data_IF_374408270627
#
_entry.id   IF_374408270627
#
_cell.length_a   1.000
_cell.length_b   1.000
_cell.length_c   1.000
_cell.angle_alpha   90.00
_cell.angle_beta   90.00
_cell.angle_gamma   90.00
#
_symmetry.space_group_name_H-M   'P 1'
#
loop_
_entity.id
_entity.type
_entity.pdbx_description
1 polymer ?
#
# COMPACT_ATOMS: atom_id res chain seq x y z
N UNK A 1 9.87 -2.85 -13.02
CA UNK A 1 10.37 -1.74 -12.64
C UNK A 1 11.70 -1.23 -13.40
N UNK A 2 11.46 0.12 -14.21
CA UNK A 2 12.21 0.66 -15.44
C UNK A 2 13.31 1.80 -14.44
N UNK A 3 12.96 2.22 -13.23
CA UNK A 3 14.05 2.68 -12.92
C UNK A 3 14.45 2.49 -11.11
N UNK A 4 15.66 1.91 -11.08
CA UNK A 4 16.41 1.75 -10.06
C UNK A 4 16.85 3.06 -9.05
N UNK A 5 17.39 3.88 -9.59
CA UNK A 5 17.50 4.90 -9.02
C UNK A 5 16.36 5.79 -8.29
N UNK A 6 15.28 5.95 -9.42
CA UNK A 6 14.11 6.48 -8.43
C UNK A 6 13.65 5.61 -7.14
N UNK A 7 13.75 4.01 -7.71
CA UNK A 7 13.39 3.79 -6.30
C UNK A 7 14.14 3.86 -4.78
N UNK A 8 15.58 3.39 -5.12
CA UNK A 8 16.55 4.13 -4.29
C UNK A 8 16.31 5.22 -3.65
N UNK A 9 15.91 6.61 -4.35
CA UNK A 9 15.17 7.82 -4.14
C UNK A 9 14.23 7.76 -3.32
N UNK A 10 13.24 6.98 -3.23
CA UNK A 10 11.87 6.91 -2.96
C UNK A 10 11.85 6.40 -1.32
N UNK A 11 12.62 5.35 -1.10
CA UNK A 11 13.12 4.70 0.52
C UNK A 11 13.92 5.48 1.00
N UNK A 12 14.83 6.35 0.54
CA UNK A 12 16.39 7.14 0.47
C UNK A 12 15.47 8.21 1.66
N UNK A 13 14.23 8.65 0.96
CA UNK A 13 14.02 9.91 1.38
C UNK A 13 12.18 9.49 1.91
N UNK A 14 11.97 8.60 2.10
CA UNK A 14 10.61 8.23 2.60
C UNK A 14 9.27 8.69 2.06
N UNK A 15 9.82 9.15 0.42
CA UNK A 15 8.03 9.11 0.11
C UNK A 15 7.34 8.40 -0.71
N UNK A 16 6.60 8.12 0.25
CA UNK A 16 4.94 7.50 0.11
C UNK A 16 4.49 7.15 -1.20
N UNK A 17 4.57 5.99 -1.23
CA UNK A 17 3.32 5.16 -2.27
C UNK A 17 2.02 5.13 -2.00
N UNK A 18 0.98 5.59 -2.50
CA UNK A 18 -0.37 5.44 -2.49
C UNK A 18 -0.89 4.58 -3.79
N UNK A 19 -0.85 2.63 -3.38
CA UNK A 19 -1.31 1.75 -4.25
C UNK A 19 -2.51 1.55 -4.00
N UNK A 20 -3.41 1.27 -5.42
CA UNK A 20 -4.81 1.41 -5.53
C UNK A 20 -5.01 -0.33 -6.27
N UNK A 21 -4.94 -1.51 -6.15
CA UNK A 21 -5.04 -2.57 -6.43
C UNK A 21 -6.15 -2.65 -7.67
N UNK A 22 -7.15 -3.02 -7.37
CA UNK A 22 -8.75 -3.08 -7.99
C UNK A 22 -8.33 -1.81 -9.28
N UNK A 23 -8.57 -1.05 -8.69
CA UNK A 23 -8.28 0.44 -9.35
C UNK A 23 -7.22 0.56 -10.64
N UNK A 24 -5.40 0.13 -10.29
CA UNK A 24 -5.07 -0.05 -11.59
C UNK A 24 -5.52 -1.56 -12.64
N UNK A 25 -6.18 -2.21 -12.03
CA UNK A 25 -6.48 -3.68 -12.83
C UNK A 25 -7.95 -2.60 -13.90
N UNK A 26 -8.57 -2.01 -13.07
CA UNK A 26 -10.36 -1.38 -13.96
C UNK A 26 -9.41 -0.06 -14.71
N UNK A 27 -8.50 0.17 -14.35
CA UNK A 27 -7.94 1.84 -15.29
C UNK A 27 -7.29 1.02 -15.94
N UNK A 28 -6.81 -0.28 -16.83
CA UNK A 28 -6.06 -0.76 -17.48
C UNK A 28 -4.26 -0.02 -17.38
N UNK A 29 -4.03 -0.40 -15.98
CA UNK A 29 -2.69 0.93 -15.72
C UNK A 29 -1.72 -0.76 -15.63
N UNK A 30 -2.10 -1.56 -14.90
CA UNK A 30 -1.30 -2.94 -14.98
C UNK A 30 -2.57 -3.77 -15.54
N UNK A 31 -1.83 -4.78 -16.54
CA UNK A 31 -2.57 -5.82 -17.11
C UNK A 31 -3.06 -7.13 -15.93
N UNK A 32 -2.77 -7.78 -14.87
CA UNK A 32 -3.12 -8.25 -13.98
C UNK A 32 -2.34 -8.11 -12.98
N UNK A 33 -2.88 -8.53 -11.54
CA UNK A 33 -2.84 -8.33 -9.87
C UNK A 33 -0.98 -8.66 -10.24
N UNK A 34 -0.74 -10.34 -10.07
CA UNK A 34 0.34 -10.65 -9.80
C UNK A 34 1.71 -9.69 -11.00
N UNK A 35 1.45 -8.80 -11.74
CA UNK A 35 2.46 -7.84 -12.59
C UNK A 35 2.14 -6.34 -11.49
N UNK A 36 1.31 -6.15 -10.79
CA UNK A 36 1.31 -4.60 -10.00
C UNK A 36 2.25 -4.69 -9.24
N UNK A 37 2.98 -3.37 -9.28
CA UNK A 37 4.83 -3.08 -8.75
C UNK A 37 4.72 -3.38 -6.95
N UNK A 38 3.31 -3.29 -6.62
CA UNK A 38 3.53 -2.56 -4.75
C UNK A 38 4.61 -4.24 -4.41
N UNK A 39 4.08 -5.26 -4.38
CA UNK A 39 5.25 -6.08 -3.41
C UNK A 39 6.69 -5.89 -4.05
N UNK A 40 7.27 -5.40 -5.25
CA UNK A 40 8.29 -4.98 -5.04
C UNK A 40 8.85 -3.59 -4.80
N UNK A 41 7.95 -2.92 -4.59
CA UNK A 41 8.21 -1.43 -3.74
C UNK A 41 8.36 -1.78 -2.44
N UNK A 42 7.48 -2.69 -1.98
CA UNK A 42 7.56 -3.23 -0.48
C UNK A 42 8.84 -4.23 -0.26
N UNK A 43 9.48 -4.96 -1.08
CA UNK A 43 10.75 -5.66 -0.91
C UNK A 43 12.20 -4.89 -1.08
N UNK A 44 11.96 -3.68 -1.79
CA UNK A 44 12.86 -2.41 -1.68
C UNK A 44 13.14 -1.61 -0.87
N UNK A 45 11.92 -1.63 0.04
CA UNK A 45 12.45 -0.66 1.39
C UNK A 45 11.09 0.51 1.06
N UNK A 46 10.27 0.98 0.01
CA UNK A 46 9.83 2.16 -0.28
C UNK A 46 8.30 1.80 0.48
N UNK A 47 8.14 3.53 1.29
CA UNK A 47 7.11 3.56 1.53
C UNK A 47 5.34 3.36 1.22
N UNK A 48 5.12 2.00 0.26
CA UNK A 48 3.84 1.40 -0.16
C UNK A 48 2.99 1.41 0.81
N UNK A 49 1.61 1.60 0.56
CA UNK A 49 0.37 1.54 0.91
C UNK A 49 -0.73 1.18 0.28
N UNK A 50 -1.75 0.18 0.93
CA UNK A 50 -3.16 -0.21 0.38
C UNK A 50 -4.17 0.88 0.20
N UNK A 51 -4.39 1.11 -0.95
CA UNK A 51 -6.25 2.21 -0.92
C UNK A 51 -6.67 1.57 -2.01
N UNK A 52 -8.02 2.84 -1.73
CA UNK A 52 -9.60 1.97 -2.62
C UNK A 52 -9.06 2.82 -4.03
N UNK A 53 -8.94 4.08 -4.08
CA UNK A 53 -9.39 5.08 -5.24
C UNK A 53 -10.66 5.05 -4.94
N UNK A 54 -11.56 4.46 -5.85
CA UNK A 54 -13.32 4.59 -6.26
C UNK A 54 -13.81 3.72 -5.67
N UNK A 55 -14.11 3.08 -4.01
CA UNK A 55 -14.71 2.12 -3.35
C UNK A 55 -16.36 2.06 -4.62
N UNK A 56 -17.18 2.72 -5.05
CA UNK A 56 -18.49 3.05 -5.37
C UNK A 56 -18.46 2.85 -6.74
N UNK A 57 -17.45 3.50 -7.69
CA UNK A 57 -17.10 2.87 -8.98
C UNK A 57 -16.75 1.16 -9.07
N UNK A 58 -15.95 0.90 -8.39
CA UNK A 58 -14.85 -0.20 -8.52
C UNK A 58 -15.53 -1.35 -7.82
N UNK A 59 -16.79 -1.00 -7.15
CA UNK A 59 -17.55 -2.06 -6.49
C UNK A 59 -16.89 -3.14 -5.44
N UNK A 60 -15.64 -2.06 -4.50
CA UNK A 60 -15.22 -2.46 -3.64
C UNK A 60 -14.98 -1.57 -2.33
N UNK A 61 -14.58 -2.68 -1.15
CA UNK A 61 -13.68 -1.69 -0.34
C UNK A 61 -12.34 -2.14 0.41
N UNK A 62 -12.09 -1.41 1.02
CA UNK A 62 -10.63 -1.83 1.75
C UNK A 62 -11.16 -2.90 2.20
N UNK A 63 -11.29 -3.81 3.08
CA UNK A 63 -10.87 -5.40 3.07
C UNK A 63 -11.38 -6.14 2.23
N UNK A 64 -11.60 -5.76 0.64
CA UNK A 64 -11.60 -6.43 -0.34
C UNK A 64 -9.84 -6.20 -0.51
N UNK A 65 -9.42 -5.18 -1.29
CA UNK A 65 -8.22 -4.34 -1.35
C UNK A 65 -6.91 -5.77 -0.07
N UNK A 66 -7.52 -5.50 0.33
CA UNK A 66 -6.71 -6.45 1.76
C UNK A 66 -6.47 -8.19 1.68
N UNK A 67 -7.95 -8.44 1.71
CA UNK A 67 -7.83 -9.96 1.71
C UNK A 67 -8.72 -10.69 0.53
N UNK A 68 -8.46 -9.51 -0.68
CA UNK A 68 -8.77 -10.18 -1.85
C UNK A 68 -7.46 -10.10 -3.02
N UNK A 69 -7.25 -8.53 -3.26
CA UNK A 69 -6.35 -8.08 -4.43
C UNK A 69 -5.08 -8.53 -4.16
N UNK A 70 -4.68 -7.77 -2.66
CA UNK A 70 -3.11 -7.95 -2.18
C UNK A 70 -2.77 -9.55 -2.07
N UNK A 71 -3.55 -10.81 -1.79
CA UNK A 71 -2.92 -11.93 -2.17
C UNK A 71 -3.34 -12.15 -3.42
N UNK A 72 -3.69 -11.65 -3.80
CA UNK A 72 -3.62 -11.90 -5.74
C UNK A 72 -2.66 -11.05 -6.45
N UNK A 73 -2.01 -9.77 -5.82
CA UNK A 73 -0.85 -9.72 -6.00
C UNK A 73 0.46 -9.97 -5.67
N UNK A 74 -0.09 -11.28 -4.94
CA UNK A 74 1.66 -12.00 -4.47
C UNK A 74 2.34 -11.29 -3.52
N UNK A 75 1.46 -10.58 -2.94
CA UNK A 75 1.69 -10.05 -0.96
C UNK A 75 2.01 -10.94 0.07
N UNK A 76 2.51 -10.96 0.68
CA UNK A 76 2.63 -12.17 1.83
C UNK A 76 1.67 -11.45 2.99
N UNK A 77 1.44 -12.49 4.01
CA UNK A 77 1.34 -11.56 5.48
C UNK A 77 1.71 -10.83 6.01
N UNK A 78 3.26 -10.58 6.08
CA UNK A 78 4.01 -9.74 6.33
C UNK A 78 4.30 -8.34 5.33
N UNK A 79 3.88 -8.55 4.14
CA UNK A 79 3.62 -7.35 3.03
C UNK A 79 2.60 -6.79 3.43
N UNK A 80 1.33 -7.23 3.50
CA UNK A 80 0.14 -6.91 3.53
C UNK A 80 -0.11 -6.14 4.83
N UNK A 81 0.82 -6.35 6.09
CA UNK A 81 1.03 -6.10 7.13
C UNK A 81 1.83 -4.95 7.25
N UNK A 82 2.97 -5.05 6.83
CA UNK A 82 3.80 -3.83 5.95
C UNK A 82 3.02 -2.63 5.65
N UNK A 83 2.25 -3.00 4.75
CA UNK A 83 1.33 -1.91 3.71
C UNK A 83 0.10 -1.15 5.05
N UNK A 84 -0.12 -1.55 5.90
CA UNK A 84 -0.67 -0.92 6.77
C UNK A 84 -0.07 -0.20 7.44
N UNK A 85 0.64 -0.77 8.17
CA UNK A 85 1.64 -0.03 8.74
C UNK A 85 2.04 1.35 7.89
N UNK A 86 2.52 0.88 6.88
CA UNK A 86 3.09 2.02 5.98
C UNK A 86 2.05 3.40 5.83
N UNK A 87 0.47 2.75 5.68
CA UNK A 87 -0.48 3.67 5.39
C UNK A 87 -0.62 4.46 6.46
N UNK A 88 -0.30 4.50 7.83
CA UNK A 88 -0.05 5.16 9.15
C UNK A 88 1.27 6.35 9.08
N UNK A 89 2.37 5.24 8.50
CA UNK A 89 3.51 5.80 8.62
C UNK A 89 3.55 7.22 8.16
N UNK A 90 2.78 7.05 6.96
CA UNK A 90 2.84 8.15 5.93
C UNK A 90 1.99 9.34 5.84
N UNK A 91 0.93 9.03 6.66
CA UNK A 91 -0.02 9.73 7.14
C UNK A 91 0.46 11.41 7.50
N UNK A 92 -0.82 12.58 6.86
CA UNK A 92 -0.22 13.60 7.33
C UNK A 92 -0.75 13.44 8.42
N UNK A 93 -0.34 13.03 9.61
CA UNK A 93 -0.44 13.58 10.84
C UNK A 93 0.84 13.62 11.60
N UNK A 94 0.30 14.08 13.22
CA UNK A 94 1.85 14.75 13.62
C UNK A 94 2.24 13.14 14.60
N UNK A 95 3.43 13.07 14.67
CA UNK A 95 4.16 11.76 15.90
C UNK A 95 3.03 11.37 16.59
N UNK A 96 2.94 12.40 17.30
CA UNK A 96 1.94 12.35 18.44
C UNK A 96 0.65 11.57 18.45
N UNK A 97 -0.31 12.27 16.77
CA UNK A 97 -1.50 11.46 16.63
C UNK A 97 -1.18 10.20 15.95
N UNK A 98 -0.66 9.69 15.44
CA UNK A 98 0.11 8.61 14.95
C UNK A 98 0.17 7.37 16.09
N UNK A 99 0.93 7.61 17.44
CA UNK A 99 1.12 7.17 18.48
C UNK A 99 -0.11 7.08 18.94
N UNK A 100 -1.09 7.85 19.14
CA UNK A 100 -2.31 7.78 19.70
C UNK A 100 -2.76 6.67 19.58
N UNK A 101 -2.98 6.48 17.68
CA UNK A 101 -3.55 5.31 17.10
C UNK A 101 -2.93 4.38 17.38
N UNK A 102 -2.30 4.03 17.38
CA UNK A 102 -1.34 2.87 17.74
C UNK A 102 -1.42 2.38 18.96
N UNK A 103 -1.78 2.82 19.91
CA UNK A 103 -2.15 2.75 21.17
C UNK A 103 -3.38 2.47 21.43
N UNK A 104 -4.63 3.12 20.91
CA UNK A 104 -5.95 3.05 20.61
C UNK A 104 -6.33 1.46 20.06
N UNK A 105 -5.21 0.93 19.07
CA UNK A 105 -5.57 -0.30 18.55
C UNK A 105 -5.11 -1.69 19.81
N UNK A 106 -3.45 -1.08 19.88
CA UNK A 106 -2.82 -2.30 20.74
C UNK A 106 -3.71 -2.61 22.33
N UNK A 107 -4.12 -1.32 22.59
CA UNK A 107 -5.39 -1.98 23.81
C UNK A 107 -7.09 -2.69 23.31
N UNK A 108 -7.29 -2.79 21.94
CA UNK A 108 -8.35 -3.33 21.58
C UNK A 108 -8.45 -4.60 21.72
#
# INVERSE_FOLDING_TARGET
MEDRALMDFLAEQRIGIESCLTSNIQTSTVPALDKHPLKTFLEHGVLASLNTDDPAVQGVDIIHEYTVAAPQAGLSREQIRQAQINGLEMAFLTPEEKQALRDKVANA
#
